data_IF_195011201045
#
_entry.id   IF_195011201045
#
_cell.length_a   1.000
_cell.length_b   1.000
_cell.length_c   1.000
_cell.angle_alpha   90.00
_cell.angle_beta   90.00
_cell.angle_gamma   90.00
#
_symmetry.space_group_name_H-M   'P 1'
#
loop_
_entity.id
_entity.type
_entity.pdbx_description
1 polymer ?
#
# COMPACT_ATOMS: atom_id res chain seq x y z
N UNK A 1 42.20 43.63 -22.94
CA UNK A 1 40.63 42.79 -22.46
C UNK A 1 40.15 42.77 -20.88
N UNK A 2 39.18 43.38 -20.70
CA UNK A 2 38.74 43.93 -19.23
C UNK A 2 38.60 42.60 -18.71
N UNK A 3 39.66 42.48 -17.19
CA UNK A 3 39.62 41.89 -16.50
C UNK A 3 38.28 40.80 -16.17
N UNK A 4 36.59 41.12 -16.44
CA UNK A 4 35.40 40.56 -16.24
C UNK A 4 35.09 39.55 -17.79
N UNK A 5 35.78 40.20 -18.66
CA UNK A 5 35.81 39.09 -19.86
C UNK A 5 37.00 37.61 -19.36
N UNK A 6 37.74 37.94 -18.97
CA UNK A 6 38.70 37.06 -18.69
C UNK A 6 37.96 36.07 -17.47
N UNK A 7 37.37 36.74 -16.82
CA UNK A 7 36.44 35.83 -15.43
C UNK A 7 35.45 35.35 -15.57
N UNK A 8 34.91 35.63 -16.82
CA UNK A 8 33.48 34.86 -17.22
C UNK A 8 33.85 33.79 -17.98
N UNK A 9 35.04 34.02 -18.94
CA UNK A 9 36.13 33.37 -19.70
C UNK A 9 35.97 31.89 -18.67
N UNK A 10 36.92 32.08 -17.76
CA UNK A 10 37.40 31.23 -17.07
C UNK A 10 36.19 30.62 -16.46
N UNK A 11 35.40 31.41 -15.68
CA UNK A 11 33.73 30.42 -15.60
C UNK A 11 33.78 29.35 -16.20
N UNK A 12 32.89 29.90 -17.71
CA UNK A 12 32.41 29.03 -18.54
C UNK A 12 33.08 28.35 -19.17
N UNK A 13 35.01 28.24 -19.11
CA UNK A 13 35.86 26.96 -19.21
C UNK A 13 35.19 25.87 -18.38
N UNK A 14 35.76 26.72 -16.56
CA UNK A 14 35.27 26.02 -15.60
C UNK A 14 34.15 24.94 -15.75
N UNK A 15 32.94 25.83 -15.72
CA UNK A 15 31.50 24.73 -16.34
C UNK A 15 31.43 23.80 -16.91
N UNK A 16 32.45 24.69 -17.85
CA UNK A 16 32.43 23.30 -18.98
C UNK A 16 33.01 21.89 -18.73
N UNK A 17 34.17 22.40 -17.85
CA UNK A 17 34.54 21.03 -17.71
C UNK A 17 34.17 20.35 -16.73
N UNK A 18 33.88 20.97 -15.59
CA UNK A 18 33.07 20.28 -14.98
C UNK A 18 31.97 19.20 -15.60
N UNK A 19 31.25 20.07 -16.39
CA UNK A 19 30.21 19.18 -17.38
C UNK A 19 30.57 17.78 -17.53
N UNK A 20 31.68 17.40 -18.07
CA UNK A 20 32.31 16.99 -18.79
C UNK A 20 33.03 15.65 -18.00
N UNK A 21 33.92 16.00 -17.26
CA UNK A 21 34.56 15.12 -16.32
C UNK A 21 33.72 14.79 -15.34
N UNK A 22 32.41 15.52 -14.65
CA UNK A 22 32.10 14.82 -13.81
C UNK A 22 31.40 13.88 -13.96
N UNK A 23 30.54 13.88 -14.84
CA UNK A 23 29.78 12.30 -15.61
C UNK A 23 30.51 11.52 -15.91
N UNK A 24 31.87 12.07 -16.49
CA UNK A 24 33.43 10.81 -17.22
C UNK A 24 33.63 9.91 -15.50
N UNK A 25 33.99 10.82 -14.95
CA UNK A 25 34.81 10.41 -13.54
C UNK A 25 33.76 9.42 -12.83
N UNK A 26 32.07 9.72 -12.92
CA UNK A 26 31.16 8.70 -12.67
C UNK A 26 30.87 7.59 -13.30
N UNK A 27 31.02 8.00 -14.19
CA UNK A 27 30.84 6.44 -15.35
C UNK A 27 31.86 5.57 -15.27
N UNK A 28 33.54 5.96 -14.83
CA UNK A 28 34.68 4.96 -14.68
C UNK A 28 35.06 4.62 -13.15
N UNK A 29 34.54 5.67 -12.03
CA UNK A 29 34.97 5.47 -11.02
C UNK A 29 33.64 5.08 -10.17
N UNK A 30 32.44 5.26 -10.55
CA UNK A 30 31.13 5.34 -9.33
C UNK A 30 30.90 6.53 -8.69
N UNK A 31 30.59 6.72 -7.53
CA UNK A 31 30.66 7.33 -7.00
C UNK A 31 31.52 7.76 -6.20
N UNK A 32 32.24 6.98 -5.84
CA UNK A 32 33.16 7.10 -5.08
C UNK A 32 34.57 8.15 -5.72
N UNK A 33 34.62 8.17 -6.60
CA UNK A 33 35.71 9.43 -7.44
C UNK A 33 34.91 10.77 -6.57
N UNK A 34 33.67 10.77 -6.40
CA UNK A 34 32.99 12.45 -6.31
C UNK A 34 32.91 11.87 -4.47
N UNK A 35 33.98 11.86 -3.59
CA UNK A 35 33.06 12.03 -2.06
C UNK A 35 32.08 13.63 -1.84
N UNK A 36 32.57 14.39 -1.92
CA UNK A 36 31.87 15.30 -1.33
C UNK A 36 30.59 15.65 -2.24
N UNK A 37 30.31 15.08 -3.16
CA UNK A 37 28.86 15.44 -3.88
C UNK A 37 27.96 13.84 -3.46
N UNK A 38 28.86 13.25 -2.95
CA UNK A 38 28.18 12.14 -2.08
C UNK A 38 27.49 12.49 -1.15
N UNK A 39 27.92 13.52 -0.07
CA UNK A 39 27.41 13.67 0.97
C UNK A 39 26.07 14.42 0.93
N UNK A 40 26.54 14.96 -0.11
CA UNK A 40 25.37 16.51 -0.36
C UNK A 40 23.96 16.07 -1.16
N UNK A 41 23.60 14.70 -1.47
CA UNK A 41 22.90 13.61 -1.83
C UNK A 41 22.38 12.79 -1.42
N UNK A 42 22.23 12.72 -0.27
CA UNK A 42 22.22 11.43 0.34
C UNK A 42 20.87 12.18 1.47
N UNK A 43 20.00 11.51 1.21
CA UNK A 43 18.38 12.33 1.97
C UNK A 43 18.48 11.66 4.01
N UNK A 44 19.22 11.11 3.76
CA UNK A 44 19.81 9.91 5.00
C UNK A 44 20.25 9.01 5.11
N UNK A 45 20.27 8.28 6.70
CA UNK A 45 21.37 6.85 6.61
C UNK A 45 20.45 6.00 5.85
N UNK A 46 20.82 4.99 5.30
CA UNK A 46 20.19 3.54 5.34
C UNK A 46 20.05 2.80 6.64
N UNK A 47 19.06 2.26 6.22
CA UNK A 47 18.27 1.11 6.99
C UNK A 47 19.34 0.33 7.70
N UNK A 48 19.38 -0.18 9.12
CA UNK A 48 19.94 -1.24 10.27
C UNK A 48 20.62 -2.49 9.32
N UNK A 49 19.14 -2.82 8.04
CA UNK A 49 19.49 -3.91 7.34
C UNK A 49 20.15 -3.62 5.98
N UNK A 50 20.22 -2.41 5.80
CA UNK A 50 21.31 -2.46 4.51
C UNK A 50 22.67 -1.13 4.92
N UNK A 51 22.73 -1.29 5.97
CA UNK A 51 23.90 -0.47 6.24
C UNK A 51 25.19 -0.96 5.90
N UNK A 52 25.32 -2.60 5.67
CA UNK A 52 26.28 -2.76 5.25
C UNK A 52 26.70 -2.16 3.44
N UNK A 53 25.80 -1.44 2.69
CA UNK A 53 25.95 -0.93 1.25
C UNK A 53 26.21 0.63 1.60
N UNK A 54 26.50 1.26 2.58
CA UNK A 54 26.74 2.43 2.83
C UNK A 54 28.55 2.60 1.80
N UNK A 55 27.93 4.26 1.56
CA UNK A 55 28.81 4.49 0.42
C UNK A 55 28.64 3.90 -1.19
N UNK A 56 28.13 2.60 -1.25
CA UNK A 56 28.02 1.77 -2.40
C UNK A 56 26.36 2.31 -3.23
N UNK A 57 26.40 3.65 -4.08
CA UNK A 57 25.13 3.91 -4.25
C UNK A 57 24.82 3.08 -5.29
N UNK A 58 25.94 2.69 -6.40
CA UNK A 58 25.70 1.96 -7.36
C UNK A 58 25.27 0.31 -7.06
N UNK A 59 25.13 0.42 -6.11
CA UNK A 59 24.20 -1.12 -5.23
C UNK A 59 23.04 -1.00 -5.39
N UNK A 60 22.53 -0.12 -5.63
CA UNK A 60 20.57 0.74 -6.00
C UNK A 60 20.37 1.06 -7.01
N UNK A 61 21.22 1.91 -7.11
CA UNK A 61 21.28 2.87 -8.30
C UNK A 61 21.74 3.23 -9.44
N UNK A 62 21.10 3.13 -10.59
CA UNK A 62 21.81 3.43 -12.03
C UNK A 62 22.26 4.77 -12.14
N UNK A 63 23.01 5.16 -12.75
CA UNK A 63 23.74 6.59 -13.31
C UNK A 63 22.93 7.03 -14.10
N UNK A 64 21.59 7.70 -13.83
CA UNK A 64 20.49 7.62 -15.00
C UNK A 64 18.98 7.76 -14.95
N UNK A 65 18.94 6.66 -14.60
CA UNK A 65 18.21 5.62 -14.84
C UNK A 65 17.36 5.31 -13.35
N UNK A 66 18.13 5.95 -11.67
CA UNK A 66 17.89 6.10 -10.47
C UNK A 66 17.71 4.15 -10.30
N UNK A 67 16.66 4.42 -8.97
CA UNK A 67 16.97 2.68 -8.50
C UNK A 67 16.10 1.68 -9.63
N UNK A 68 16.69 0.78 -9.80
CA UNK A 68 16.16 -0.61 -10.41
C UNK A 68 15.83 -1.92 -9.67
N UNK A 69 14.59 -2.52 -10.07
CA UNK A 69 14.36 -3.53 -9.33
C UNK A 69 14.98 -4.81 -9.41
N UNK A 70 16.31 -5.00 -10.68
CA UNK A 70 17.48 -5.60 -10.81
C UNK A 70 18.22 -5.67 -9.26
N UNK A 71 18.49 -4.67 -8.95
CA UNK A 71 19.71 -3.79 -8.29
C UNK A 71 18.66 -4.89 -6.75
N UNK A 72 18.06 -4.67 -6.27
CA UNK A 72 17.65 -5.76 -5.22
C UNK A 72 17.39 -7.33 -5.18
N UNK A 73 16.93 -7.68 -6.47
CA UNK A 73 16.79 -8.70 -6.89
C UNK A 73 18.24 -9.82 -6.66
N UNK A 74 18.89 -9.41 -7.29
CA UNK A 74 20.59 -10.03 -6.89
C UNK A 74 21.05 -10.47 -5.70
N UNK A 75 20.58 -9.52 -4.43
CA UNK A 75 20.70 -10.22 -3.44
C UNK A 75 18.96 -11.03 -2.80
N UNK A 76 18.52 -10.37 -2.94
CA UNK A 76 17.06 -11.00 -1.88
C UNK A 76 16.22 -12.22 -3.31
N UNK A 77 16.38 -12.56 -4.38
CA UNK A 77 16.10 -13.39 -4.74
C UNK A 77 17.19 -14.79 -4.46
N UNK A 78 18.37 -14.46 -4.25
CA UNK A 78 19.30 -15.81 -3.91
C UNK A 78 19.49 -15.89 -2.40
N UNK A 79 19.31 -14.83 -1.61
CA UNK A 79 19.43 -15.42 0.23
C UNK A 79 17.74 -15.47 0.65
N UNK A 80 16.75 -15.14 0.08
CA UNK A 80 15.75 -15.84 -0.08
C UNK A 80 14.54 -16.29 -1.08
N UNK A 81 14.47 -17.33 -1.44
CA UNK A 81 13.79 -17.91 -2.60
C UNK A 81 12.50 -18.26 -2.31
N UNK A 82 12.30 -18.37 -0.40
CA UNK A 82 10.61 -18.51 0.02
C UNK A 82 9.70 -17.47 0.34
N UNK A 83 10.71 -16.55 -0.60
CA UNK A 83 9.58 -14.95 -0.49
C UNK A 83 8.77 -15.16 -1.67
N UNK A 84 8.98 -15.77 -2.80
CA UNK A 84 7.84 -15.69 -3.95
C UNK A 84 6.64 -16.94 -4.05
N UNK A 85 6.84 -17.73 -3.62
CA UNK A 85 6.13 -18.95 -3.26
C UNK A 85 4.84 -18.72 -2.21
N UNK A 86 5.25 -17.73 -0.88
CA UNK A 86 4.26 -17.43 0.49
C UNK A 86 2.58 -16.60 -0.34
N UNK A 87 1.54 -17.84 -0.09
CA UNK A 87 0.52 -16.65 -0.41
C UNK A 87 0.10 -15.60 0.26
N UNK A 88 1.06 -14.94 1.46
CA UNK A 88 1.04 -13.82 2.04
C UNK A 88 1.68 -12.49 1.13
N UNK A 89 2.90 -13.44 0.36
CA UNK A 89 3.53 -12.39 -0.88
C UNK A 89 2.83 -12.81 -1.88
N UNK A 90 1.98 -13.31 -2.53
CA UNK A 90 2.03 -13.43 -4.21
C UNK A 90 2.01 -12.11 -4.92
N UNK A 91 1.47 -10.92 -4.23
CA UNK A 91 1.41 -10.11 -5.08
C UNK A 91 2.71 -9.63 -5.42
N UNK A 92 4.13 -9.93 -4.96
CA UNK A 92 5.04 -9.87 -5.50
C UNK A 92 5.77 -10.63 -6.47
N UNK A 93 4.94 -11.30 -7.39
CA UNK A 93 4.77 -12.42 -8.13
C UNK A 93 5.00 -11.22 -9.70
N UNK A 94 3.89 -10.36 -9.62
CA UNK A 94 3.63 -9.17 -10.83
C UNK A 94 4.02 -8.02 -10.46
N UNK A 95 5.30 -7.79 -9.48
CA UNK A 95 5.50 -6.58 -9.30
C UNK A 95 6.85 -6.06 -9.61
N UNK A 96 6.81 -5.84 -10.77
CA UNK A 96 8.46 -5.25 -11.55
C UNK A 96 9.21 -3.99 -10.85
N UNK A 97 8.38 -3.43 -9.83
CA UNK A 97 9.28 -2.41 -9.19
C UNK A 97 9.20 -2.32 -7.62
N UNK A 98 10.03 -2.12 -6.68
CA UNK A 98 10.41 -2.87 -4.92
C UNK A 98 10.16 -0.96 -4.54
N UNK A 99 10.80 -0.03 -5.06
CA UNK A 99 11.23 1.48 -4.18
C UNK A 99 9.90 1.94 -3.95
N UNK A 100 9.09 2.13 -4.25
CA UNK A 100 7.36 2.56 -3.93
C UNK A 100 7.04 1.93 -2.38
N UNK A 101 7.75 0.45 -2.41
CA UNK A 101 7.10 -0.18 -1.14
C UNK A 101 8.35 0.17 -0.05
N UNK A 102 9.45 -0.63 -0.66
CA UNK A 102 10.94 -0.83 -0.20
C UNK A 102 11.81 0.70 0.04
N UNK A 103 11.23 1.66 1.01
CA UNK A 103 11.86 2.62 0.83
C UNK A 103 12.79 2.60 1.83
N UNK A 104 14.08 3.09 0.88
CA UNK A 104 15.35 3.41 2.05
C UNK A 104 16.06 4.78 2.23
N UNK A 105 16.85 5.00 2.84
CA UNK A 105 17.18 6.39 3.65
C UNK A 105 16.63 7.01 4.33
N UNK A 106 15.21 5.81 5.10
CA UNK A 106 14.81 6.29 6.49
C UNK A 106 15.55 6.07 7.68
N UNK A 107 16.53 6.13 7.54
CA UNK A 107 18.01 5.96 8.88
C UNK A 107 17.55 4.43 9.59
N UNK A 108 18.57 4.12 10.60
CA UNK A 108 18.74 3.22 11.05
C UNK A 108 17.88 2.44 11.53
N UNK A 109 17.10 3.11 12.22
CA UNK A 109 15.82 2.51 12.93
C UNK A 109 14.38 2.22 12.59
N UNK A 110 14.79 2.41 11.37
CA UNK A 110 13.63 2.49 10.66
C UNK A 110 13.75 1.11 9.10
N UNK A 111 12.76 0.02 9.50
CA UNK A 111 12.52 -0.70 8.46
C UNK A 111 12.22 -0.72 7.18
N UNK A 112 13.20 -0.79 5.96
CA UNK A 112 12.64 -0.34 4.63
C UNK A 112 11.25 -1.09 4.13
N UNK A 113 10.34 -0.54 4.72
CA UNK A 113 8.85 -1.46 4.16
C UNK A 113 8.14 -0.48 4.62
N UNK A 114 7.68 0.73 3.59
CA UNK A 114 6.29 1.33 4.03
C UNK A 114 5.36 1.07 2.59
N UNK A 115 4.75 0.43 2.89
CA UNK A 115 3.08 -0.11 1.66
C UNK A 115 2.34 1.54 1.68
N UNK A 116 2.85 2.30 0.60
CA UNK A 116 1.98 3.34 -0.15
C UNK A 116 0.95 3.10 -1.34
N UNK A 117 0.06 3.09 -1.04
CA UNK A 117 -1.31 2.71 -1.80
C UNK A 117 -1.99 3.36 -2.86
N UNK A 118 -0.92 4.63 -2.79
CA UNK A 118 -1.01 5.81 -3.58
C UNK A 118 0.07 5.49 -4.72
N UNK A 119 1.02 4.77 -4.58
CA UNK A 119 2.01 4.40 -5.16
C UNK A 119 1.57 3.09 -6.10
N UNK A 120 0.70 2.58 -5.11
CA UNK A 120 0.06 0.89 -5.65
C UNK A 120 -1.11 1.50 -6.93
N UNK A 121 -1.20 2.21 -6.85
CA UNK A 121 -2.87 2.92 -7.61
C UNK A 121 -1.84 3.30 -8.94
N UNK A 122 -0.71 3.87 -8.56
CA UNK A 122 -0.12 4.78 -9.91
C UNK A 122 0.26 3.27 -10.53
N UNK A 123 1.27 2.28 -10.12
CA UNK A 123 2.03 1.51 -10.46
C UNK A 123 1.00 0.63 -11.54
N UNK A 124 -0.80 0.38 -11.06
CA UNK A 124 -1.90 -0.53 -11.04
C UNK A 124 -1.69 0.23 -12.57
N UNK A 125 -2.42 1.36 -12.49
CA UNK A 125 -2.98 2.41 -13.54
C UNK A 125 -1.84 2.37 -14.95
N UNK A 126 -1.05 2.28 -14.42
CA UNK A 126 -0.03 2.66 -15.68
C UNK A 126 0.71 0.95 -16.11
N UNK A 127 0.47 0.05 -15.52
CA UNK A 127 0.13 -1.42 -16.05
C UNK A 127 -0.77 -1.74 -17.05
N UNK A 128 -2.04 -1.07 -16.26
CA UNK A 128 -3.87 -1.78 -16.98
C UNK A 128 -3.13 -0.22 -18.21
N UNK A 129 -2.93 0.67 -18.23
CA UNK A 129 -2.87 1.68 -19.42
C UNK A 129 -1.84 0.74 -20.46
N UNK A 130 -0.37 0.18 -20.03
CA UNK A 130 0.84 -0.52 -20.84
C UNK A 130 -0.38 -1.78 -21.96
N UNK A 131 -1.04 -2.77 -20.62
CA UNK A 131 -1.88 -3.41 -21.09
C UNK A 131 -2.74 -3.30 -22.26
N UNK A 132 -3.38 -2.23 -22.51
CA UNK A 132 -4.08 -1.79 -23.22
C UNK A 132 -3.79 -0.96 -24.31
N UNK A 133 -2.75 -0.71 -24.25
CA UNK A 133 -1.48 0.06 -25.15
C UNK A 133 -1.34 -0.87 -26.10
N UNK A 134 -0.99 -2.39 -26.02
CA UNK A 134 -0.60 -3.03 -26.13
C UNK A 134 -1.90 -3.86 -26.74
N UNK A 135 -2.85 -3.80 -26.63
CA UNK A 135 -4.49 -4.08 -27.19
C UNK A 135 -4.71 -3.31 -28.11
N UNK A 136 -4.21 -2.02 -27.97
CA UNK A 136 -4.73 -0.92 -28.92
C UNK A 136 -4.61 -0.43 -30.07
N UNK A 137 -3.05 -1.53 -30.03
CA UNK A 137 -2.14 -1.65 -31.40
C UNK A 137 -3.65 -2.48 -32.39
N UNK A 138 -4.48 -3.16 -31.91
CA UNK A 138 -5.59 -3.29 -32.66
C UNK A 138 -6.94 -2.37 -32.92
N UNK A 139 -6.58 -1.16 -32.45
CA UNK A 139 -7.24 -0.09 -33.43
C UNK A 139 -8.30 1.29 -32.50
N UNK A 140 -8.18 2.44 -32.38
CA UNK A 140 -9.06 3.34 -32.33
C UNK A 140 -8.31 4.17 -30.93
N UNK A 141 -8.62 5.76 -31.21
CA UNK A 141 -8.54 6.93 -30.33
C UNK A 141 -7.47 7.63 -30.03
N UNK A 142 -6.35 8.29 -30.39
CA UNK A 142 -5.48 8.60 -29.40
C UNK A 142 -5.53 9.91 -28.67
N UNK A 143 -6.92 10.61 -28.64
CA UNK A 143 -6.51 11.70 -28.02
C UNK A 143 -7.12 11.95 -26.39
N UNK A 144 -8.31 10.77 -26.32
CA UNK A 144 -8.62 10.94 -24.90
C UNK A 144 -6.89 10.12 -24.15
N UNK A 145 -6.43 9.35 -24.84
CA UNK A 145 -5.45 8.59 -24.37
C UNK A 145 -4.16 9.75 -23.87
N UNK A 146 -3.80 10.94 -24.71
CA UNK A 146 -3.04 11.66 -24.51
C UNK A 146 -3.40 12.82 -22.93
N UNK A 147 -4.69 12.99 -22.95
CA UNK A 147 -4.92 13.69 -21.63
C UNK A 147 -5.24 12.87 -20.68
N UNK A 148 -6.10 11.23 -20.77
CA UNK A 148 -5.33 10.34 -19.47
C UNK A 148 -4.02 10.09 -18.86
N UNK A 149 -3.09 10.14 -19.71
CA UNK A 149 -1.79 10.26 -19.47
C UNK A 149 -1.14 11.35 -18.85
N UNK A 150 -1.30 12.66 -19.17
CA UNK A 150 -1.12 13.99 -18.64
C UNK A 150 -1.82 14.46 -17.20
N UNK A 151 -2.93 13.58 -17.17
CA UNK A 151 -3.72 13.53 -16.31
C UNK A 151 -2.93 13.22 -14.75
N UNK A 152 -2.51 11.67 -15.16
CA UNK A 152 -1.75 10.38 -14.82
C UNK A 152 -0.62 11.08 -13.85
N UNK A 153 0.15 11.98 -14.71
CA UNK A 153 1.94 12.68 -14.85
C UNK A 153 1.60 14.08 -14.05
N UNK A 154 0.78 14.33 -14.59
CA UNK A 154 0.57 15.54 -13.43
C UNK A 154 -0.75 15.21 -11.87
N UNK A 155 -1.22 14.44 -11.59
CA UNK A 155 -1.07 13.86 -10.41
C UNK A 155 -0.01 13.57 -9.57
N UNK A 156 0.97 12.56 -10.81
CA UNK A 156 2.31 11.88 -10.32
C UNK A 156 3.31 13.13 -10.26
N UNK A 157 3.14 13.99 -10.39
CA UNK A 157 4.28 15.21 -10.36
C UNK A 157 4.17 15.93 -9.20
N UNK A 158 3.39 15.85 -8.18
CA UNK A 158 3.59 15.95 -6.95
C UNK A 158 4.51 14.31 -6.14
N UNK A 159 4.34 13.23 -6.63
CA UNK A 159 5.40 12.46 -6.46
C UNK A 159 7.09 12.27 -6.52
N UNK A 160 7.51 13.53 -4.96
CA UNK A 160 8.53 13.60 -4.80
C UNK A 160 9.11 11.90 -4.98
N UNK A 161 10.16 11.29 -6.21
CA UNK A 161 10.56 10.58 -6.42
C UNK A 161 12.07 10.04 -5.38
N UNK A 162 12.07 11.70 -4.53
CA UNK A 162 13.37 11.71 -3.81
C UNK A 162 12.92 11.96 -2.50
N UNK A 163 11.99 11.32 -2.03
CA UNK A 163 11.78 10.78 -0.70
C UNK A 163 11.28 11.75 0.32
N UNK A 164 10.72 12.78 -0.51
CA UNK A 164 10.12 13.49 0.49
C UNK A 164 8.78 13.40 1.73
N UNK A 165 9.26 14.12 2.86
CA UNK A 165 8.78 13.50 4.49
C UNK A 165 7.33 12.48 4.12
N UNK A 166 7.69 11.03 4.67
CA UNK A 166 7.03 9.87 5.07
C UNK A 166 5.65 10.18 5.32
N UNK A 167 5.14 10.91 5.58
CA UNK A 167 3.32 11.68 5.23
C UNK A 167 2.91 10.77 3.98
N UNK A 168 2.15 9.46 4.93
CA UNK A 168 1.22 8.48 3.95
C UNK A 168 0.36 9.39 2.75
N UNK A 169 0.46 9.60 1.95
CA UNK A 169 -0.40 10.36 0.61
C UNK A 169 -1.47 9.84 0.65
N UNK A 170 -2.61 10.99 0.81
CA UNK A 170 -3.61 10.39 0.17
C UNK A 170 -4.14 10.16 -1.35
N UNK A 171 -4.75 9.09 -1.63
CA UNK A 171 -4.90 8.27 -2.85
C UNK A 171 -5.94 9.71 -3.37
N UNK A 172 -5.30 10.07 -4.73
CA UNK A 172 -6.40 10.81 -5.45
C UNK A 172 -8.03 10.49 -5.15
N UNK A 173 -8.90 11.17 -5.06
CA UNK A 173 -10.05 10.81 -4.98
C UNK A 173 -10.98 9.60 -5.97
N UNK A 174 -11.47 8.45 -5.84
CA UNK A 174 -11.63 7.68 -6.71
C UNK A 174 -10.97 6.90 -7.18
N UNK A 175 -9.72 7.23 -6.84
CA UNK A 175 -8.41 5.91 -6.95
C UNK A 175 -8.36 5.23 -6.51
N UNK A 176 -8.90 4.68 -4.84
CA UNK A 176 -9.15 3.93 -4.18
C UNK A 176 -10.01 2.82 -4.27
N UNK A 177 -11.25 3.38 -5.03
CA UNK A 177 -12.09 2.47 -5.33
C UNK A 177 -11.54 1.43 -6.63
N UNK A 178 -10.45 1.86 -7.05
CA UNK A 178 -9.82 0.95 -8.09
C UNK A 178 -9.16 -0.32 -7.38
N UNK A 179 -8.87 -0.12 -6.42
CA UNK A 179 -7.90 -1.13 -5.50
C UNK A 179 -9.18 -2.69 -5.02
N UNK A 180 -8.52 -3.57 -4.84
CA UNK A 180 -8.98 -4.96 -4.22
C UNK A 180 -8.38 -4.71 -3.49
N UNK A 181 -8.80 -4.58 -2.07
CA UNK A 181 -8.80 -4.46 -0.54
C UNK A 181 -8.57 -5.76 -0.09
N UNK A 182 -10.12 -6.25 -0.34
CA UNK A 182 -9.90 -7.79 0.05
C UNK A 182 -9.10 -8.77 -0.97
N UNK A 183 -8.63 -8.53 -1.48
CA UNK A 183 -7.39 -9.48 -2.35
C UNK A 183 -6.43 -9.38 -1.58
N UNK A 184 -5.67 -8.57 -0.60
CA UNK A 184 -4.41 -8.48 -0.02
C UNK A 184 -5.10 -8.98 1.65
N UNK A 185 -6.01 -8.03 1.75
CA UNK A 185 -6.40 -8.07 3.38
C UNK A 185 -7.51 -8.79 3.77
N UNK A 186 -8.35 -10.07 3.02
CA UNK A 186 -9.37 -10.91 3.47
C UNK A 186 -9.19 -12.11 5.08
N UNK A 187 -7.58 -12.05 5.13
CA UNK A 187 -7.16 -12.65 5.77
C UNK A 187 -7.18 -11.92 7.14
N UNK A 188 -6.93 -10.36 7.37
CA UNK A 188 -6.83 -9.50 8.36
C UNK A 188 -8.04 -8.65 8.29
N UNK A 189 -9.38 -9.21 8.04
CA UNK A 189 -10.85 -8.49 7.56
C UNK A 189 -11.84 -9.27 9.21
N UNK A 190 -11.43 -8.27 10.18
CA UNK A 190 -12.37 -8.69 11.72
C UNK A 190 -13.56 -8.53 11.59
N UNK A 191 -14.29 -8.27 10.06
CA UNK A 191 -15.78 -8.53 9.59
C UNK A 191 -16.31 -9.62 9.10
N UNK A 192 -14.80 -10.67 8.88
CA UNK A 192 -15.50 -11.77 7.75
C UNK A 192 -16.17 -11.66 6.64
N UNK A 193 -15.75 -11.03 6.17
CA UNK A 193 -16.52 -10.71 4.85
C UNK A 193 -18.29 -10.00 5.17
N UNK A 194 -18.55 -9.93 6.12
CA UNK A 194 -19.80 -9.31 6.49
C UNK A 194 -20.38 -8.45 5.95
N UNK A 195 -19.94 -6.93 5.78
CA UNK A 195 -19.80 -6.09 5.19
C UNK A 195 -19.42 -5.84 3.24
N UNK A 196 -19.02 -7.38 2.78
CA UNK A 196 -18.70 -7.63 1.62
C UNK A 196 -16.91 -6.87 1.34
N UNK A 197 -16.79 -6.62 0.16
CA UNK A 197 -15.57 -6.53 -0.18
C UNK A 197 -15.25 -4.83 -0.20
N UNK A 198 -16.28 -3.83 -0.09
CA UNK A 198 -16.22 -2.46 -0.29
C UNK A 198 -15.60 -1.90 0.58
N UNK A 199 -14.15 -2.23 1.37
CA UNK A 199 -14.19 -1.55 2.19
C UNK A 199 -13.72 0.06 2.27
N UNK A 200 -13.34 0.57 1.03
CA UNK A 200 -13.77 2.00 0.90
C UNK A 200 -15.04 2.81 1.36
N UNK A 201 -15.82 1.65 1.04
CA UNK A 201 -17.53 2.56 1.41
C UNK A 201 -17.04 3.22 2.83
N UNK A 202 -16.38 2.59 3.43
CA UNK A 202 -16.09 3.19 5.10
C UNK A 202 -15.18 3.58 5.83
N UNK A 203 -13.69 3.10 4.97
CA UNK A 203 -12.16 2.79 5.17
C UNK A 203 -11.56 3.70 4.78
N UNK A 204 -10.86 4.65 5.01
CA UNK A 204 -9.85 6.10 4.16
C UNK A 204 -8.41 5.04 4.79
N UNK A 205 -7.91 4.93 3.36
CA UNK A 205 -6.10 4.96 3.46
C UNK A 205 -5.37 5.74 4.17
N UNK A 206 -5.92 6.79 4.15
CA UNK A 206 -4.64 7.56 5.36
C UNK A 206 -5.90 7.52 6.89
N UNK A 207 -6.60 6.82 7.28
CA UNK A 207 -7.19 6.73 8.57
C UNK A 207 -8.17 5.50 8.45
N UNK A 208 -7.83 4.50 8.61
CA UNK A 208 -8.54 3.22 8.51
C UNK A 208 -9.21 2.93 9.83
N UNK A 209 -9.20 3.76 10.85
CA UNK A 209 -10.05 3.71 12.11
C UNK A 209 -11.41 5.39 11.86
N UNK A 210 -12.25 4.36 11.45
CA UNK A 210 -13.69 5.63 11.83
C UNK A 210 -13.96 5.99 12.79
N UNK A 211 -14.18 7.36 13.11
CA UNK A 211 -14.40 8.28 13.99
C UNK A 211 -15.13 8.10 15.36
N UNK A 212 -16.13 7.24 14.64
CA UNK A 212 -17.44 6.79 15.71
C UNK A 212 -18.60 5.79 14.81
N UNK A 213 -18.48 4.46 14.95
CA UNK A 213 -19.93 3.87 14.75
C UNK A 213 -20.74 4.34 16.15
N UNK A 214 -22.05 4.94 15.38
CA UNK A 214 -23.36 5.01 16.09
C UNK A 214 -24.53 3.81 15.99
N UNK A 215 -24.04 2.71 17.45
CA UNK A 215 -25.24 1.90 16.97
C UNK A 215 -26.62 2.25 17.21
N UNK A 216 -27.84 1.54 16.30
CA UNK A 216 -29.24 1.88 16.11
C UNK A 216 -29.42 2.01 17.72
N UNK A 217 -30.75 1.87 17.59
CA UNK A 217 -31.56 1.77 19.45
C UNK A 217 -31.16 0.65 19.70
N UNK A 218 -31.53 0.54 21.00
CA UNK A 218 -30.89 -0.68 21.97
C UNK A 218 -32.48 -1.48 21.94
N UNK A 219 -33.43 -0.98 20.80
CA UNK A 219 -35.00 -1.60 20.62
C UNK A 219 -34.96 -1.87 19.65
N UNK A 220 -33.40 -1.50 18.66
CA UNK A 220 -33.81 -2.22 16.95
C UNK A 220 -33.69 -3.74 16.77
N UNK A 221 -34.62 -4.26 16.26
CA UNK A 221 -34.78 -6.01 16.04
C UNK A 221 -33.24 -6.39 15.01
N UNK A 222 -32.46 -5.31 14.02
CA UNK A 222 -31.45 -5.17 13.13
C UNK A 222 -30.36 -5.76 13.44
N UNK A 223 -29.93 -6.43 14.48
CA UNK A 223 -28.60 -6.63 15.77
C UNK A 223 -27.96 -7.43 14.34
N UNK A 224 -28.42 -8.04 13.03
CA UNK A 224 -27.98 -8.97 12.63
C UNK A 224 -26.96 -8.68 11.73
N UNK A 225 -27.11 -6.86 11.41
CA UNK A 225 -26.22 -6.09 10.42
C UNK A 225 -24.83 -6.30 10.54
N UNK A 226 -24.47 -5.89 11.85
CA UNK A 226 -23.29 -6.44 12.29
C UNK A 226 -23.03 -7.23 13.41
N UNK A 227 -23.64 -8.32 13.93
CA UNK A 227 -23.60 -9.12 14.92
C UNK A 227 -24.02 -10.46 13.91
N UNK A 228 -23.29 -11.69 14.44
CA UNK A 228 -23.75 -12.80 14.11
C UNK A 228 -23.77 -13.66 15.16
N UNK A 229 -24.50 -14.81 14.73
CA UNK A 229 -24.71 -15.59 15.69
C UNK A 229 -23.35 -16.68 16.02
N UNK A 230 -23.27 -17.63 16.87
CA UNK A 230 -22.16 -18.21 16.79
C UNK A 230 -22.39 -19.36 16.33
N UNK A 231 -21.80 -20.00 15.42
CA UNK A 231 -21.97 -21.44 15.03
C UNK A 231 -22.63 -22.17 15.21
N UNK A 232 -22.90 -22.45 16.21
CA UNK A 232 -24.10 -23.53 16.87
C UNK A 232 -25.26 -23.16 16.14
N UNK A 233 -25.73 -21.89 16.26
CA UNK A 233 -26.84 -21.40 16.04
C UNK A 233 -27.50 -21.69 14.75
N UNK A 234 -25.92 -21.98 13.80
CA UNK A 234 -26.17 -22.12 11.89
C UNK A 234 -26.59 -23.88 11.85
N UNK A 235 -26.20 -24.73 13.20
CA UNK A 235 -26.70 -26.00 12.65
C UNK A 235 -27.79 -26.79 13.78
N UNK A 236 -28.32 -28.07 13.74
CA UNK A 236 -29.09 -28.31 14.41
C UNK A 236 -29.63 -27.63 16.06
N UNK A 237 -28.61 -27.30 16.74
CA UNK A 237 -28.62 -27.23 18.27
C UNK A 237 -30.04 -25.73 18.27
N UNK A 238 -29.68 -25.04 17.20
CA UNK A 238 -30.80 -23.69 17.37
C UNK A 238 -32.30 -24.30 17.38
N UNK A 239 -32.81 -25.72 16.53
CA UNK A 239 -34.15 -25.96 16.37
C UNK A 239 -34.29 -26.49 17.25
N UNK A 240 -33.36 -27.65 17.35
CA UNK A 240 -33.81 -28.54 18.88
C UNK A 240 -33.96 -28.36 20.21
N UNK A 241 -32.42 -27.36 20.32
CA UNK A 241 -32.57 -26.99 21.55
C UNK A 241 -32.75 -25.23 22.19
N UNK A 242 -32.58 -24.38 21.25
CA UNK A 242 -32.62 -23.03 21.56
C UNK A 242 -33.96 -22.53 21.56
N UNK A 243 -35.11 -22.83 20.01
CA UNK A 243 -36.07 -22.35 20.33
C UNK A 243 -37.67 -23.55 21.08
N UNK A 244 -36.49 -24.67 21.63
CA UNK A 244 -37.38 -25.47 22.46
C UNK A 244 -37.23 -24.33 23.61
N UNK A 245 -35.87 -24.04 24.43
CA UNK A 245 -35.76 -23.66 26.01
C UNK A 245 -36.35 -22.38 26.03
N UNK A 246 -36.25 -21.55 24.69
CA UNK A 246 -36.75 -20.25 24.71
C UNK A 246 -38.14 -20.36 24.60
N UNK A 247 -38.72 -21.06 24.16
CA UNK A 247 -40.46 -21.39 23.75
C UNK A 247 -40.76 -20.47 22.43
N UNK A 248 -39.53 -20.40 21.28
CA UNK A 248 -39.71 -19.22 20.39
C UNK A 248 -39.62 -20.36 18.74
N UNK A 249 -40.60 -21.10 19.09
CA UNK A 249 -40.24 -22.57 17.88
C UNK A 249 -40.40 -21.75 16.60
N UNK A 250 -40.76 -20.24 15.91
CA UNK A 250 -40.94 -19.90 14.86
C UNK A 250 -39.87 -19.04 14.84
N UNK A 251 -38.66 -18.99 15.40
CA UNK A 251 -37.93 -18.01 15.44
C UNK A 251 -36.21 -18.25 14.73
N UNK A 252 -36.08 -17.41 13.22
CA UNK A 252 -35.34 -18.04 12.67
C UNK A 252 -33.83 -17.08 13.35
N UNK A 253 -32.69 -17.36 12.74
CA UNK A 253 -31.04 -17.68 13.75
C UNK A 253 -31.27 -15.83 13.26
N UNK A 254 -31.47 -14.90 12.51
CA UNK A 254 -31.78 -13.78 12.36
C UNK A 254 -32.51 -13.14 13.32
N UNK A 255 -33.34 -13.37 13.59
CA UNK A 255 -34.26 -12.40 14.95
C UNK A 255 -33.56 -13.00 16.43
N UNK A 256 -32.00 -12.52 16.18
CA UNK A 256 -31.83 -12.42 17.67
C UNK A 256 -32.38 -11.52 18.52
N UNK A 257 -33.55 -11.07 19.21
CA UNK A 257 -34.01 -10.08 19.78
C UNK A 257 -35.20 -10.03 20.37
N UNK A 258 -35.87 -11.35 19.32
CA UNK A 258 -36.78 -12.66 20.18
C UNK A 258 -36.25 -13.12 21.45
N UNK A 259 -35.28 -13.87 21.91
CA UNK A 259 -34.62 -14.42 22.94
C UNK A 259 -33.45 -13.45 23.92
N UNK A 260 -32.59 -13.03 23.26
CA UNK A 260 -31.51 -12.06 23.58
C UNK A 260 -31.86 -10.99 23.90
N UNK A 261 -30.93 -10.06 24.85
CA UNK A 261 -31.20 -8.82 25.70
C UNK A 261 -29.98 -8.05 25.38
N UNK A 262 -30.34 -6.34 25.52
CA UNK A 262 -29.12 -5.70 25.03
C UNK A 262 -27.46 -5.47 26.75
N UNK A 263 -28.06 -6.00 27.96
CA UNK A 263 -27.34 -6.11 28.41
C UNK A 263 -26.20 -7.28 28.68
N UNK A 264 -26.75 -8.56 28.06
CA UNK A 264 -26.07 -9.33 27.96
C UNK A 264 -26.83 -10.63 26.97
N UNK A 265 -25.54 -11.66 26.05
CA UNK A 265 -26.21 -12.15 25.51
C UNK A 265 -27.00 -13.71 26.11
N UNK A 266 -25.83 -13.87 27.35
CA UNK A 266 -26.50 -14.98 28.55
C UNK A 266 -27.48 -14.94 28.95
N UNK A 267 -28.16 -13.51 29.00
CA UNK A 267 -29.54 -13.16 30.01
C UNK A 267 -30.51 -13.41 28.50
N UNK A 268 -30.99 -14.56 28.52
CA UNK A 268 -32.12 -15.01 27.60
C UNK A 268 -33.72 -14.23 28.28
N UNK A 269 -34.36 -13.28 27.38
CA UNK A 269 -35.77 -13.45 27.70
C UNK A 269 -36.88 -14.12 28.33
N UNK A 270 -37.23 -14.16 29.59
CA UNK A 270 -38.23 -15.23 29.93
C UNK A 270 -37.50 -16.81 30.37
N UNK A 271 -36.24 -16.43 30.42
CA UNK A 271 -35.78 -18.22 31.02
C UNK A 271 -34.57 -17.32 31.87
N UNK A 272 -33.97 -16.08 31.55
CA UNK A 272 -32.31 -15.98 32.83
C UNK A 272 -31.47 -16.04 32.08
N UNK A 273 -30.72 -16.33 33.14
CA UNK A 273 -28.93 -16.29 33.11
C UNK A 273 -29.07 -17.84 32.74
N UNK A 274 -28.20 -18.18 31.25
CA UNK A 274 -27.29 -19.37 30.21
C UNK A 274 -26.37 -19.28 29.95
N UNK A 275 -25.62 -19.99 30.45
CA UNK A 275 -24.38 -20.01 29.92
C UNK A 275 -24.57 -21.75 29.16
N UNK A 276 -24.55 -21.47 28.22
CA UNK A 276 -24.06 -23.19 26.83
C UNK A 276 -22.33 -22.83 26.60
N UNK A 277 -21.67 -23.77 27.15
CA UNK A 277 -20.59 -24.15 27.30
C UNK A 277 -20.23 -24.30 25.25
#
# INVERSE_FOLDING_TARGET
MKATSAFQLALAVLGATAAVLVPLLMYRSGSEGLPSWRSAAIPGPLSAAHAFLEGRCESCHTPDRGVEAVSCLACHVTAAPELLPKPSTAFHANIGECAGCHVEHGGRGRRPVNMDHSVLATVGHARAAAAEAGASAAGGDGSRHALARLRALLAGSGADLLGGPLNRRSLPGGAAATLDCAGCHATRDPHRTLFGRDCQSCHDTRAWTIAAFRHPSPRSPDCVQCHQAPPSHYMMHFEMMDRGITGQHHASVEQCFLCHQTDSWNNIRGVGWFDMH
#
